data_IF_859687332811
#
_entry.id   IF_859687332811
#
_cell.length_a   1.000
_cell.length_b   1.000
_cell.length_c   1.000
_cell.angle_alpha   90.00
_cell.angle_beta   90.00
_cell.angle_gamma   90.00
#
_symmetry.space_group_name_H-M   'P 1'
#
loop_
_entity.id
_entity.type
_entity.pdbx_description
1 polymer ?
#
# COMPACT_ATOMS: atom_id res chain seq x y z
N UNK A 1 31.23 66.34 -50.16
CA UNK A 1 30.91 65.22 -51.06
C UNK A 1 31.15 63.97 -50.22
N UNK A 2 30.50 62.89 -49.58
CA UNK A 2 29.63 62.46 -49.77
C UNK A 2 29.93 61.17 -49.06
N UNK A 3 30.02 60.79 -47.36
CA UNK A 3 30.20 59.64 -46.27
C UNK A 3 29.71 58.72 -46.79
N UNK A 4 30.39 57.37 -46.92
CA UNK A 4 29.23 56.21 -47.42
C UNK A 4 29.42 55.67 -45.77
N UNK A 5 27.75 55.32 -45.78
CA UNK A 5 27.51 55.05 -44.57
C UNK A 5 26.92 53.39 -44.77
N UNK A 6 27.82 52.51 -43.62
CA UNK A 6 27.31 51.23 -44.25
C UNK A 6 26.71 50.66 -42.47
N UNK A 7 25.14 50.56 -43.43
CA UNK A 7 24.28 50.08 -42.35
C UNK A 7 24.25 48.84 -41.71
N UNK A 8 24.28 47.92 -40.81
CA UNK A 8 25.11 46.89 -40.58
C UNK A 8 23.04 46.21 -39.85
N UNK A 9 22.19 45.45 -40.80
CA UNK A 9 21.15 44.90 -40.64
C UNK A 9 21.32 43.35 -39.65
N UNK A 10 21.09 44.11 -38.09
CA UNK A 10 21.09 42.49 -37.16
C UNK A 10 19.51 41.53 -37.30
N UNK A 11 19.78 41.22 -38.50
CA UNK A 11 18.45 40.14 -38.00
C UNK A 11 18.05 39.50 -36.56
N UNK A 12 17.23 39.86 -35.83
CA UNK A 12 16.95 39.58 -34.51
C UNK A 12 15.98 37.83 -34.52
N UNK A 13 16.04 37.43 -35.32
CA UNK A 13 15.58 35.67 -35.25
C UNK A 13 14.77 35.48 -33.59
N UNK A 14 13.78 35.64 -33.26
CA UNK A 14 13.00 35.83 -32.27
C UNK A 14 12.77 33.73 -32.54
N UNK A 15 13.45 33.10 -31.92
CA UNK A 15 13.39 31.19 -31.82
C UNK A 15 11.93 31.45 -31.04
N UNK A 16 10.91 31.27 -31.20
CA UNK A 16 9.68 31.21 -30.60
C UNK A 16 9.60 29.63 -30.16
N UNK A 17 10.44 29.13 -29.51
CA UNK A 17 10.33 27.92 -28.76
C UNK A 17 8.49 27.11 -28.16
N UNK A 18 8.10 26.82 -29.43
CA UNK A 18 6.86 26.13 -29.12
C UNK A 18 7.50 24.98 -28.53
N UNK A 19 7.04 24.93 -27.20
CA UNK A 19 6.77 23.65 -26.30
C UNK A 19 5.75 23.04 -27.09
N UNK A 20 6.44 21.51 -27.77
CA UNK A 20 4.81 20.64 -27.95
C UNK A 20 4.55 20.22 -26.48
N UNK A 21 3.05 20.59 -26.02
CA UNK A 21 2.47 20.07 -24.42
C UNK A 21 2.28 18.85 -25.00
N UNK A 22 3.76 17.68 -24.50
CA UNK A 22 3.55 16.12 -24.78
C UNK A 22 3.31 16.03 -23.25
N UNK A 23 2.21 15.06 -23.21
CA UNK A 23 1.92 14.53 -22.10
C UNK A 23 2.96 13.88 -20.84
N UNK A 24 3.17 13.92 -20.03
CA UNK A 24 4.15 13.81 -18.59
C UNK A 24 4.39 11.78 -19.10
N UNK A 25 5.03 11.40 -19.46
CA UNK A 25 4.86 9.70 -19.45
C UNK A 25 4.22 9.18 -18.53
N UNK A 26 4.50 9.46 -17.78
CA UNK A 26 3.39 9.06 -16.07
C UNK A 26 1.63 9.13 -16.30
N UNK A 27 1.16 10.76 -17.01
CA UNK A 27 0.01 10.26 -17.18
C UNK A 27 -0.57 9.69 -18.50
N UNK A 28 0.66 9.27 -19.04
CA UNK A 28 -0.07 8.12 -20.54
C UNK A 28 -0.16 6.91 -19.97
N UNK A 29 0.71 6.56 -18.58
CA UNK A 29 0.54 5.62 -18.08
C UNK A 29 -0.41 5.44 -17.16
N UNK A 30 -1.26 6.78 -16.71
CA UNK A 30 -2.23 6.54 -15.99
C UNK A 30 -3.76 5.94 -16.94
N UNK A 31 -3.25 6.90 -17.88
CA UNK A 31 -4.67 6.30 -19.12
C UNK A 31 -4.62 5.31 -20.03
N UNK A 32 -3.29 4.70 -19.20
CA UNK A 32 -3.21 2.97 -20.03
C UNK A 32 -3.62 2.41 -18.95
N UNK A 33 -3.70 2.52 -17.34
CA UNK A 33 -4.25 1.81 -16.68
C UNK A 33 -5.56 2.16 -16.35
N UNK A 34 -6.56 3.08 -16.93
CA UNK A 34 -7.69 3.23 -16.82
C UNK A 34 -7.78 2.43 -18.22
N UNK A 35 -7.49 2.49 -18.90
CA UNK A 35 -8.20 1.99 -20.36
C UNK A 35 -8.32 0.15 -19.92
N UNK A 36 -7.11 0.10 -19.07
CA UNK A 36 -7.15 -1.45 -18.72
C UNK A 36 -8.25 -1.85 -17.88
N UNK A 37 -8.56 -0.88 -17.12
CA UNK A 37 -9.79 -1.47 -15.52
C UNK A 37 -11.06 -0.88 -16.52
N UNK A 38 -10.93 -0.23 -17.41
CA UNK A 38 -12.65 0.01 -18.33
C UNK A 38 -12.70 -1.27 -18.94
N UNK A 39 -11.93 -1.63 -19.64
CA UNK A 39 -11.50 -2.71 -20.58
C UNK A 39 -12.75 -4.22 -19.56
N UNK A 40 -12.09 -4.26 -18.53
CA UNK A 40 -11.78 -5.01 -17.21
C UNK A 40 -13.68 -5.12 -17.33
N UNK A 41 -14.23 -4.34 -16.41
CA UNK A 41 -15.44 -3.30 -15.94
C UNK A 41 -16.27 -3.71 -17.57
N UNK A 42 -16.24 -3.81 -18.50
CA UNK A 42 -17.18 -4.50 -19.41
C UNK A 42 -16.81 -5.46 -19.72
N UNK A 43 -16.18 -5.98 -19.07
CA UNK A 43 -15.72 -7.61 -19.88
C UNK A 43 -17.56 -8.46 -18.71
N UNK A 44 -17.87 -8.84 -19.60
CA UNK A 44 -18.68 -10.36 -18.76
C UNK A 44 -17.83 -11.84 -18.74
N UNK A 45 -17.03 -11.63 -18.84
CA UNK A 45 -15.85 -13.14 -18.86
C UNK A 45 -14.92 -12.46 -17.38
N UNK A 46 -14.68 -13.54 -16.73
CA UNK A 46 -13.73 -13.39 -15.70
C UNK A 46 -11.99 -13.45 -16.38
N UNK A 47 -11.66 -12.38 -15.40
CA UNK A 47 -10.26 -12.19 -16.12
C UNK A 47 -9.56 -12.26 -14.90
N UNK A 48 -7.82 -12.20 -15.02
CA UNK A 48 -7.27 -12.03 -14.07
C UNK A 48 -6.79 -10.49 -13.53
N UNK A 49 -6.36 -10.13 -12.54
CA UNK A 49 -6.70 -8.83 -12.33
C UNK A 49 -5.41 -8.36 -11.82
N UNK A 50 -4.15 -9.36 -12.01
CA UNK A 50 -3.18 -9.46 -11.51
C UNK A 50 -2.12 -8.30 -12.03
N UNK A 51 -2.34 -8.60 -13.60
CA UNK A 51 -1.61 -7.28 -14.75
C UNK A 51 -2.39 -5.57 -13.80
N UNK A 52 -3.75 -5.53 -14.14
CA UNK A 52 -4.04 -4.46 -13.78
C UNK A 52 -3.47 -4.26 -11.73
N UNK A 53 -3.52 -5.00 -11.20
CA UNK A 53 -2.93 -4.28 -9.78
C UNK A 53 -1.34 -3.85 -10.06
N UNK A 54 -0.38 -5.05 -10.90
CA UNK A 54 1.04 -4.47 -11.00
C UNK A 54 1.31 -3.55 -11.52
N UNK A 55 0.39 -2.63 -12.77
CA UNK A 55 0.66 -1.85 -13.22
C UNK A 55 0.04 -0.29 -12.39
N UNK A 56 -0.84 -0.42 -11.94
CA UNK A 56 -1.43 0.35 -10.98
C UNK A 56 -0.22 0.52 -9.94
N UNK A 57 0.19 -0.81 -8.96
CA UNK A 57 1.34 -0.36 -8.19
C UNK A 57 2.79 0.07 -8.34
N UNK A 58 2.88 0.40 -9.66
CA UNK A 58 4.16 0.40 -10.51
C UNK A 58 4.16 1.90 -10.62
N UNK A 59 2.66 2.33 -11.34
CA UNK A 59 2.43 3.43 -10.96
C UNK A 59 2.47 4.36 -10.31
N UNK A 60 2.12 3.92 -9.10
CA UNK A 60 2.09 4.04 -7.11
C UNK A 60 3.19 4.68 -7.16
N UNK A 61 4.47 3.41 -7.53
CA UNK A 61 6.00 3.83 -6.75
C UNK A 61 6.79 4.74 -7.48
N UNK A 62 6.35 4.95 -8.83
CA UNK A 62 6.79 5.99 -9.63
C UNK A 62 6.40 7.35 -9.52
N UNK A 63 4.91 7.39 -8.75
CA UNK A 63 4.46 8.58 -8.65
C UNK A 63 4.75 9.44 -6.89
N UNK A 64 5.03 8.47 -6.31
CA UNK A 64 4.73 8.79 -4.56
C UNK A 64 6.46 9.97 -4.69
N UNK A 65 7.54 9.59 -5.16
CA UNK A 65 8.70 10.65 -5.39
C UNK A 65 8.60 12.14 -6.30
N UNK A 66 7.77 12.20 -7.13
CA UNK A 66 7.16 13.05 -7.31
C UNK A 66 5.64 13.76 -7.41
N UNK A 67 4.98 13.35 -6.86
CA UNK A 67 3.64 13.60 -6.71
C UNK A 67 3.37 14.94 -5.88
N UNK A 68 4.12 15.48 -5.75
CA UNK A 68 3.75 16.83 -4.55
C UNK A 68 4.82 17.99 -5.87
N UNK A 69 5.53 18.19 -6.52
CA UNK A 69 5.64 18.61 -7.30
C UNK A 69 4.62 18.84 -8.89
N UNK A 70 3.94 17.97 -8.94
CA UNK A 70 3.11 17.73 -10.08
C UNK A 70 2.29 19.39 -9.78
N UNK A 71 1.32 19.62 -11.22
CA UNK A 71 0.95 21.15 -11.41
C UNK A 71 -0.57 20.52 -11.15
N UNK A 72 -1.94 21.45 -10.43
CA UNK A 72 -2.96 20.89 -9.47
C UNK A 72 -3.52 20.27 -10.69
N UNK A 73 -3.24 20.43 -12.54
CA UNK A 73 -3.81 19.89 -13.44
C UNK A 73 -3.72 18.39 -13.42
N UNK A 74 -2.05 18.06 -13.37
CA UNK A 74 -1.70 16.73 -14.01
C UNK A 74 -1.96 15.88 -12.49
N UNK A 75 -2.27 16.71 -11.15
CA UNK A 75 -2.59 15.88 -10.01
C UNK A 75 -4.07 15.57 -10.21
N UNK A 76 -4.76 16.87 -10.69
CA UNK A 76 -6.49 15.82 -10.60
C UNK A 76 -6.29 15.05 -11.96
N UNK A 77 -5.65 15.07 -12.87
CA UNK A 77 -5.87 14.14 -13.99
C UNK A 77 -5.47 12.81 -13.30
N UNK A 78 -4.31 12.31 -12.57
CA UNK A 78 -3.88 11.41 -11.88
C UNK A 78 -4.69 10.66 -11.27
N UNK A 79 -5.30 11.50 -9.83
CA UNK A 79 -6.49 11.39 -9.33
C UNK A 79 -7.80 10.27 -9.89
N UNK A 80 -8.00 11.41 -11.00
CA UNK A 80 -9.31 11.04 -11.59
C UNK A 80 -9.40 9.54 -12.06
N UNK A 81 -8.21 9.00 -13.24
CA UNK A 81 -7.75 8.55 -14.01
C UNK A 81 -7.48 6.98 -12.87
N UNK A 82 -6.44 7.34 -11.79
CA UNK A 82 -5.99 5.97 -11.04
C UNK A 82 -7.48 5.37 -10.45
N UNK A 83 -8.61 5.15 -10.82
CA UNK A 83 -10.03 4.74 -9.85
C UNK A 83 -9.41 2.94 -9.76
N UNK A 84 -9.35 2.90 -7.95
CA UNK A 84 -9.58 2.05 -7.38
C UNK A 84 -7.77 2.09 -6.58
N UNK A 85 -7.44 3.49 -6.51
CA UNK A 85 -6.31 3.68 -5.53
C UNK A 85 -6.50 4.95 -4.98
N UNK A 86 -5.98 5.15 -3.57
CA UNK A 86 -6.39 6.43 -2.76
C UNK A 86 -4.95 7.29 -3.56
N UNK A 87 -5.49 8.33 -3.74
CA UNK A 87 -4.25 9.26 -4.14
C UNK A 87 -4.63 10.67 -3.38
N UNK A 88 -3.11 10.56 -2.48
CA UNK A 88 -3.35 11.31 -1.59
C UNK A 88 -1.69 12.19 -1.70
N UNK A 89 -1.51 13.97 -1.76
CA UNK A 89 -0.49 14.42 -2.02
C UNK A 89 -0.16 15.39 -0.90
N UNK A 90 -1.52 15.38 -0.05
CA UNK A 90 -1.41 16.31 0.99
C UNK A 90 -1.83 15.88 2.28
N UNK A 91 -0.71 16.96 3.24
CA UNK A 91 -0.24 16.31 4.71
C UNK A 91 0.52 15.37 4.74
N UNK A 92 0.07 13.69 3.95
CA UNK A 92 0.75 12.72 4.10
C UNK A 92 0.86 12.03 2.60
N UNK A 93 1.42 11.66 1.74
CA UNK A 93 1.85 11.22 0.71
C UNK A 93 1.01 9.42 0.56
N UNK A 94 0.06 9.68 -0.13
CA UNK A 94 -0.47 8.09 -0.08
C UNK A 94 -0.65 7.78 -1.45
N UNK A 95 -0.74 6.70 -1.68
CA UNK A 95 -0.53 5.84 -3.25
C UNK A 95 -0.86 4.64 -3.03
N UNK A 96 -1.94 4.32 -2.51
CA UNK A 96 -2.32 2.64 -2.41
C UNK A 96 -3.62 2.08 -3.08
N UNK A 97 -3.20 0.74 -3.29
CA UNK A 97 -4.90 0.29 -3.82
C UNK A 97 -5.50 0.18 -2.96
N UNK A 98 -6.82 0.66 -3.41
CA UNK A 98 -8.35 0.73 -2.27
C UNK A 98 -8.93 -0.89 -2.28
N UNK A 99 -8.66 -1.68 -1.04
CA UNK A 99 -8.55 -2.92 -1.05
C UNK A 99 -10.13 -3.56 -0.85
N UNK A 100 -11.63 -2.50 -0.59
CA UNK A 100 -12.64 -2.63 -0.91
C UNK A 100 -13.23 -2.29 -2.76
N UNK A 101 -12.72 -1.72 -3.47
CA UNK A 101 -12.63 -1.33 -4.55
C UNK A 101 -12.38 -2.86 -5.48
N UNK A 102 -10.95 -3.29 -5.08
CA UNK A 102 -10.42 -4.39 -5.78
C UNK A 102 -10.83 -5.80 -5.27
N UNK A 103 -11.03 -5.71 -4.01
CA UNK A 103 -12.27 -7.40 -3.42
C UNK A 103 -13.16 -6.64 -4.14
N UNK A 104 -14.26 -6.19 -4.65
CA UNK A 104 -15.80 -5.80 -4.89
C UNK A 104 -14.95 -6.57 -6.62
N UNK A 105 -14.53 -5.47 -7.63
CA UNK A 105 -13.93 -6.07 -8.84
C UNK A 105 -13.33 -7.34 -8.65
N UNK A 106 -12.84 -8.16 -8.02
CA UNK A 106 -12.39 -9.13 -8.20
C UNK A 106 -13.47 -9.97 -7.74
N UNK A 107 -14.59 -10.15 -6.89
CA UNK A 107 -15.64 -10.96 -6.86
C UNK A 107 -16.76 -10.89 -7.94
N UNK A 108 -16.62 -9.61 -8.80
CA UNK A 108 -17.22 -9.70 -10.23
C UNK A 108 -17.01 -9.76 -11.45
N UNK A 109 -15.40 -9.66 -11.44
CA UNK A 109 -14.74 -9.68 -12.94
C UNK A 109 -13.40 -10.86 -12.19
N UNK A 110 -12.99 -11.31 -11.54
CA UNK A 110 -11.96 -11.70 -11.18
C UNK A 110 -11.76 -13.45 -11.08
N UNK A 111 -10.17 -13.20 -11.21
CA UNK A 111 -10.38 -15.38 -10.65
C UNK A 111 -10.38 -15.54 -9.42
N UNK A 112 -10.71 -16.90 -9.19
CA UNK A 112 -10.40 -17.25 -7.70
C UNK A 112 -9.56 -17.00 -7.41
N UNK A 113 -8.19 -16.55 -7.75
CA UNK A 113 -6.61 -16.11 -7.08
C UNK A 113 -7.26 -14.85 -6.45
N UNK A 114 -7.66 -13.99 -7.82
CA UNK A 114 -7.69 -12.61 -7.17
C UNK A 114 -8.64 -12.45 -6.16
N UNK A 115 -9.72 -13.22 -5.80
CA UNK A 115 -11.06 -13.39 -5.26
C UNK A 115 -10.34 -13.57 -3.93
N UNK A 116 -9.34 -14.89 -3.20
CA UNK A 116 -8.68 -15.44 -2.49
C UNK A 116 -7.95 -13.99 -1.88
N UNK A 117 -6.76 -13.49 -2.77
CA UNK A 117 -6.11 -12.12 -2.78
C UNK A 117 -6.66 -11.09 -2.31
N UNK A 118 -7.67 -10.50 -2.72
CA UNK A 118 -8.29 -9.08 -2.19
C UNK A 118 -8.98 -9.11 -1.35
N UNK A 119 -9.80 -10.32 -0.99
CA UNK A 119 -10.42 -10.77 0.67
C UNK A 119 -9.73 -10.69 1.36
N UNK A 120 -8.62 -11.66 1.49
CA UNK A 120 -7.57 -11.76 2.24
C UNK A 120 -6.72 -10.23 2.64
N UNK A 121 -6.94 -9.56 1.27
CA UNK A 121 -5.88 -7.82 1.91
C UNK A 121 -6.98 -6.92 2.46
N UNK A 122 -7.74 -7.16 2.22
CA UNK A 122 -9.21 -6.59 2.69
C UNK A 122 -9.35 -6.95 4.57
N UNK A 123 -9.16 -8.08 5.00
CA UNK A 123 -9.61 -8.62 6.27
C UNK A 123 -8.23 -8.03 6.92
N UNK A 124 -6.45 -7.51 6.22
CA UNK A 124 -5.19 -6.85 6.84
C UNK A 124 -5.99 -5.58 6.37
N UNK A 125 -6.12 -4.70 5.74
CA UNK A 125 -6.66 -3.41 5.45
C UNK A 125 -7.68 -3.15 5.05
N UNK A 126 -8.90 -3.42 5.76
CA UNK A 126 -9.81 -2.82 5.50
C UNK A 126 -10.85 -1.27 4.99
N UNK A 127 -9.55 -0.14 5.49
CA UNK A 127 -9.96 0.67 5.22
C UNK A 127 -8.93 0.96 4.03
N UNK A 128 -8.27 0.33 3.44
CA UNK A 128 -7.04 0.66 2.47
C UNK A 128 -5.58 1.34 3.07
N UNK A 129 -5.74 1.99 3.91
CA UNK A 129 -4.53 2.70 4.48
C UNK A 129 -3.72 1.80 5.42
N UNK A 130 -4.82 1.42 6.50
CA UNK A 130 -4.17 0.91 8.11
C UNK A 130 -4.01 -0.46 7.92
N UNK A 131 -2.96 -1.24 8.55
CA UNK A 131 -3.37 -2.70 8.86
C UNK A 131 -4.82 -2.32 10.06
N UNK A 132 -5.33 -3.32 10.51
CA UNK A 132 -6.59 -4.13 11.02
C UNK A 132 -6.27 -3.98 12.47
N UNK A 133 -4.75 -4.28 12.80
CA UNK A 133 -4.38 -4.29 14.17
C UNK A 133 -3.55 -3.30 14.65
N UNK A 134 -3.74 -1.98 13.80
CA UNK A 134 -3.17 -0.82 14.03
C UNK A 134 -4.37 0.08 14.71
N UNK A 135 -4.30 0.77 16.02
CA UNK A 135 -4.86 2.00 16.12
C UNK A 135 -4.43 3.25 15.83
N UNK A 136 -4.94 3.79 15.00
CA UNK A 136 -4.86 5.41 14.43
C UNK A 136 -4.64 6.51 15.75
N UNK A 137 -3.49 6.87 15.86
CA UNK A 137 -3.80 8.08 16.93
C UNK A 137 -2.84 9.22 16.96
N UNK A 138 -2.06 9.27 15.86
CA UNK A 138 -1.86 10.82 15.00
C UNK A 138 -2.21 10.60 13.57
N UNK A 139 -1.63 11.02 12.69
CA UNK A 139 -1.78 11.44 11.36
C UNK A 139 -0.64 10.49 10.50
N UNK A 140 0.39 10.33 11.06
CA UNK A 140 1.61 9.21 11.01
C UNK A 140 2.09 7.59 11.95
N UNK A 141 1.00 8.10 12.74
CA UNK A 141 1.55 7.02 13.59
C UNK A 141 0.35 6.79 14.70
N UNK A 142 0.59 4.49 14.89
CA UNK A 142 -0.59 4.43 15.66
C UNK A 142 0.35 3.25 16.75
N UNK A 143 -0.74 2.86 17.27
CA UNK A 143 -0.61 1.64 18.72
C UNK A 143 -0.77 0.03 17.96
N UNK A 144 -0.11 -0.73 18.27
CA UNK A 144 -1.02 -2.24 18.14
C UNK A 144 -1.64 -2.50 18.73
N UNK A 145 -2.97 -3.04 18.11
CA UNK A 145 -3.63 -3.49 18.99
C UNK A 145 -3.90 -5.10 19.21
N UNK A 146 -2.87 -5.52 20.32
CA UNK A 146 -3.16 -6.55 20.46
C UNK A 146 -4.24 -7.35 21.68
N UNK A 147 -4.66 -8.20 21.76
CA UNK A 147 -5.66 -9.32 22.41
C UNK A 147 -6.88 -9.46 21.94
N UNK A 148 -7.53 -8.99 20.76
CA UNK A 148 -8.25 -8.65 19.70
C UNK A 148 -8.48 -10.03 19.13
N UNK A 149 -7.20 -10.66 18.61
CA UNK A 149 -6.87 -11.72 17.64
C UNK A 149 -6.60 -11.42 16.30
N UNK A 150 -6.63 -10.33 16.22
CA UNK A 150 -6.30 -9.51 14.97
C UNK A 150 -4.86 -10.36 13.92
N UNK A 151 -3.92 -10.18 15.19
CA UNK A 151 -2.29 -10.73 14.59
C UNK A 151 -2.85 -12.33 14.38
N UNK A 152 -2.97 -12.49 15.56
CA UNK A 152 -3.00 -14.74 15.26
C UNK A 152 -3.57 -14.89 14.06
N UNK A 153 -5.25 -14.23 14.30
CA UNK A 153 -6.02 -14.83 12.70
C UNK A 153 -5.39 -14.75 11.27
N UNK A 154 -4.86 -13.32 11.15
CA UNK A 154 -4.15 -12.89 9.77
C UNK A 154 -2.85 -13.58 9.44
N UNK A 155 -2.19 -14.18 10.70
CA UNK A 155 -1.17 -15.00 10.74
C UNK A 155 -1.52 -16.32 9.79
N UNK A 156 -2.50 -16.76 11.06
CA UNK A 156 -3.11 -18.33 10.43
C UNK A 156 -4.14 -18.28 9.06
N UNK A 157 -4.53 -17.40 8.68
CA UNK A 157 -5.19 -16.92 7.16
C UNK A 157 -3.98 -16.64 6.22
N UNK A 158 -3.19 -16.15 6.26
CA UNK A 158 -1.91 -15.76 5.29
C UNK A 158 -0.94 -17.06 5.06
N UNK A 159 -0.91 -17.66 6.51
CA UNK A 159 -0.30 -18.60 5.74
C UNK A 159 -0.62 -19.73 5.33
N UNK A 160 -1.81 -20.00 5.44
CA UNK A 160 -2.66 -20.93 4.73
C UNK A 160 -2.99 -20.40 3.19
N UNK A 161 -2.90 -19.14 2.98
CA UNK A 161 -2.91 -18.83 1.63
C UNK A 161 -2.18 -18.63 0.97
N UNK A 162 -0.82 -18.70 1.35
CA UNK A 162 0.79 -18.52 1.10
C UNK A 162 0.65 -19.07 -0.27
N UNK A 163 1.20 -20.69 0.40
CA UNK A 163 1.18 -21.96 -0.92
C UNK A 163 0.21 -21.80 -1.66
N UNK A 164 -0.54 -21.02 -2.11
CA UNK A 164 -1.51 -21.39 -2.93
C UNK A 164 -1.83 -20.08 -3.96
N UNK A 165 -0.55 -19.15 -3.91
CA UNK A 165 -0.22 -18.05 -4.63
C UNK A 165 0.99 -17.98 -5.27
N UNK A 166 0.81 -17.01 -6.14
CA UNK A 166 1.85 -16.98 -7.06
C UNK A 166 2.06 -15.69 -8.00
N UNK A 167 3.57 -15.59 -8.40
CA UNK A 167 4.13 -14.14 -8.59
C UNK A 167 3.86 -12.92 -7.75
N UNK A 168 3.24 -11.65 -7.78
CA UNK A 168 2.99 -10.94 -6.95
C UNK A 168 1.97 -10.86 -6.00
N UNK A 169 1.08 -11.96 -6.24
CA UNK A 169 0.26 -12.19 -4.99
C UNK A 169 0.83 -13.08 -4.08
N UNK A 170 1.85 -13.70 -4.16
CA UNK A 170 2.55 -14.44 -3.35
C UNK A 170 4.04 -13.77 -2.49
N UNK A 171 4.08 -12.70 -3.11
CA UNK A 171 5.02 -11.62 -2.58
C UNK A 171 4.50 -10.82 -1.64
N UNK A 172 3.47 -10.30 -2.10
CA UNK A 172 2.66 -9.42 -1.45
C UNK A 172 2.26 -10.39 0.25
N UNK A 173 1.71 -11.35 -0.22
CA UNK A 173 1.06 -11.80 1.47
C UNK A 173 2.30 -12.58 1.96
N UNK A 174 3.33 -13.08 1.72
CA UNK A 174 4.51 -12.87 2.07
C UNK A 174 5.00 -11.00 3.40
N UNK A 175 4.96 -10.54 2.37
CA UNK A 175 5.11 -9.00 2.98
C UNK A 175 4.33 -8.57 3.90
N UNK A 176 2.77 -9.43 4.18
CA UNK A 176 1.81 -9.38 4.82
C UNK A 176 1.83 -9.66 6.41
N UNK A 177 2.69 -11.13 5.67
CA UNK A 177 2.67 -12.31 7.17
C UNK A 177 4.22 -11.61 8.01
N UNK A 178 5.08 -10.80 7.27
CA UNK A 178 6.04 -10.64 8.09
C UNK A 178 5.97 -9.33 9.24
N UNK A 179 5.19 -8.00 8.44
CA UNK A 179 4.39 -7.49 9.14
C UNK A 179 3.89 -8.06 10.29
N UNK A 180 3.08 -8.73 10.05
CA UNK A 180 2.32 -9.40 11.41
C UNK A 180 3.36 -10.18 12.24
N UNK A 181 4.37 -10.83 11.70
CA UNK A 181 5.16 -11.44 12.36
C UNK A 181 6.16 -10.76 13.37
N UNK A 182 6.55 -9.53 12.56
CA UNK A 182 7.39 -8.45 13.14
C UNK A 182 6.43 -7.75 14.20
N UNK A 183 5.18 -7.46 14.75
CA UNK A 183 4.27 -7.23 15.88
C UNK A 183 4.35 -7.79 16.83
N UNK A 184 3.88 -9.88 16.18
CA UNK A 184 4.04 -10.47 17.44
C UNK A 184 5.64 -10.94 18.19
N UNK A 185 6.85 -10.78 17.22
CA UNK A 185 7.96 -11.01 17.91
C UNK A 185 9.19 -9.68 18.04
N UNK A 186 8.39 -8.72 17.95
CA UNK A 186 9.48 -7.56 18.37
C UNK A 186 8.95 -6.77 18.84
N UNK A 187 7.71 -6.54 17.99
CA UNK A 187 6.73 -4.62 18.70
C UNK A 187 6.64 -4.42 19.43
N UNK A 188 7.10 -3.26 19.81
CA UNK A 188 7.26 -2.59 21.20
C UNK A 188 5.88 -1.44 21.65
N UNK A 189 5.29 -1.05 20.81
CA UNK A 189 3.86 -0.03 21.21
C UNK A 189 2.90 -1.08 21.24
N UNK A 190 2.36 -1.24 22.50
CA UNK A 190 0.75 -2.10 22.72
C UNK A 190 -0.16 -0.37 22.97
N UNK A 191 -1.21 -0.28 22.01
CA UNK A 191 -2.70 0.43 22.40
C UNK A 191 -3.11 -0.27 23.71
N UNK A 192 -3.06 -0.99 24.45
CA UNK A 192 -3.47 -1.75 25.25
C UNK A 192 -2.73 -2.47 26.92
N UNK A 193 -2.58 -2.97 27.41
CA UNK A 193 -2.11 -3.05 28.80
C UNK A 193 -1.14 -4.71 28.41
N UNK A 194 -0.70 -5.05 29.42
CA UNK A 194 0.23 -6.20 29.26
C UNK A 194 -0.17 -7.85 29.07
N UNK A 195 -1.64 -7.68 29.95
CA UNK A 195 -2.66 -9.16 29.77
C UNK A 195 -3.26 -9.09 28.34
N UNK A 196 -3.56 -7.97 27.30
CA UNK A 196 -4.09 -7.72 26.35
C UNK A 196 -2.74 -8.44 25.09
N UNK A 197 -1.51 -8.00 25.54
CA UNK A 197 -0.21 -8.75 24.15
C UNK A 197 -0.44 -10.18 24.52
N UNK A 198 0.03 -10.31 26.52
CA UNK A 198 -0.15 -11.67 26.66
C UNK A 198 -1.30 -13.15 26.18
N UNK A 199 -2.20 -12.04 25.92
CA UNK A 199 -3.24 -13.06 25.62
C UNK A 199 -3.90 -13.11 24.07
N UNK A 200 -2.94 -12.14 23.10
CA UNK A 200 -2.65 -12.32 21.55
C UNK A 200 -1.55 -13.07 21.36
N UNK A 201 -0.44 -13.53 22.05
CA UNK A 201 0.32 -14.29 21.94
C UNK A 201 0.15 -15.46 22.46
N UNK A 202 -0.64 -15.89 23.50
CA UNK A 202 -1.36 -17.04 23.60
C UNK A 202 -2.16 -17.97 22.90
N UNK A 203 -2.94 -16.65 22.20
CA UNK A 203 -3.93 -17.10 21.12
C UNK A 203 -3.04 -17.51 19.40
N UNK A 204 -2.17 -16.42 19.55
CA UNK A 204 -1.13 -17.24 17.99
C UNK A 204 -1.05 -18.17 18.20
N UNK A 205 -0.21 -18.70 19.77
CA UNK A 205 0.35 -20.30 19.64
C UNK A 205 -0.53 -21.03 19.92
N UNK A 206 -1.74 -21.03 20.12
CA UNK A 206 -3.37 -21.68 20.23
C UNK A 206 -3.28 -22.53 18.59
N UNK A 207 -3.82 -21.29 17.94
CA UNK A 207 -3.75 -20.54 16.23
C UNK A 207 -2.67 -21.41 15.37
N UNK A 208 -1.66 -21.67 15.99
CA UNK A 208 -0.27 -21.64 14.93
C UNK A 208 1.10 -22.69 15.48
N UNK A 209 0.64 -23.64 16.20
CA UNK A 209 1.59 -24.40 16.71
C UNK A 209 2.70 -24.44 16.17
N UNK A 210 2.41 -25.06 14.92
CA UNK A 210 3.69 -25.40 13.78
C UNK A 210 4.34 -23.94 12.90
N UNK A 211 3.93 -22.88 13.22
CA UNK A 211 4.38 -21.50 12.60
C UNK A 211 6.13 -21.44 13.04
N UNK A 212 6.80 -21.01 12.00
CA UNK A 212 7.89 -20.87 12.30
C UNK A 212 8.48 -19.96 13.09
N UNK A 213 7.84 -18.62 13.69
CA UNK A 213 7.93 -18.22 14.39
C UNK A 213 7.48 -18.38 16.16
N UNK A 214 6.85 -19.70 15.99
CA UNK A 214 6.05 -19.91 17.24
C UNK A 214 7.19 -19.91 18.55
N UNK A 215 8.40 -20.38 18.51
CA UNK A 215 9.89 -20.57 19.61
C UNK A 215 9.89 -19.26 20.09
N UNK A 216 9.80 -18.16 18.91
CA UNK A 216 10.22 -16.64 18.95
C UNK A 216 9.18 -16.34 19.86
N UNK A 217 7.98 -16.70 19.67
CA UNK A 217 7.00 -15.78 20.08
C UNK A 217 6.53 -16.37 21.90
N UNK A 218 6.57 -17.64 22.08
CA UNK A 218 6.85 -18.77 23.10
C UNK A 218 8.24 -17.80 23.68
N UNK A 219 8.98 -17.21 23.67
CA UNK A 219 9.92 -16.52 24.39
C UNK A 219 9.94 -15.41 24.60
N UNK A 220 9.10 -14.44 23.61
CA UNK A 220 8.30 -13.27 23.57
C UNK A 220 7.70 -13.50 25.05
N UNK A 221 6.73 -14.37 25.29
CA UNK A 221 5.43 -14.24 25.99
C UNK A 221 6.12 -14.72 27.36
N UNK A 222 7.12 -15.69 27.10
CA UNK A 222 7.98 -15.74 28.32
C UNK A 222 8.37 -14.83 29.21
N UNK A 223 9.51 -13.79 28.49
CA UNK A 223 10.10 -12.36 28.88
C UNK A 223 8.88 -11.55 29.13
N UNK A 224 8.10 -11.47 28.55
CA UNK A 224 6.69 -10.02 29.03
C UNK A 224 6.95 -10.72 30.16
N UNK A 225 6.18 -11.99 30.67
CA UNK A 225 5.61 -12.30 32.03
C UNK A 225 7.03 -12.30 33.18
N UNK A 226 8.42 -12.52 32.82
CA UNK A 226 9.20 -12.48 33.63
C UNK A 226 9.63 -10.81 33.66
N UNK A 227 9.30 -9.94 33.38
CA UNK A 227 9.29 -8.58 32.97
C UNK A 227 10.71 -8.19 32.25
N UNK A 228 11.16 -9.35 31.10
CA UNK A 228 12.66 -9.30 30.61
C UNK A 228 12.92 -8.33 29.52
N UNK A 229 11.85 -8.15 29.07
CA UNK A 229 11.60 -6.55 28.11
C UNK A 229 11.10 -5.52 28.08
N UNK A 230 11.75 -4.51 27.82
CA UNK A 230 10.52 -3.37 27.95
C UNK A 230 9.32 -3.54 26.77
N UNK A 231 8.51 -3.75 27.36
CA UNK A 231 7.18 -2.89 26.15
C UNK A 231 6.26 -1.42 26.73
N UNK A 232 5.98 -0.72 25.53
CA UNK A 232 5.32 0.48 26.67
C UNK A 232 3.59 0.07 26.12
N UNK A 233 3.12 -0.25 26.99
CA UNK A 233 1.71 -0.32 27.31
C UNK A 233 1.30 1.47 27.08
N UNK A 234 -0.22 1.51 26.51
CA UNK A 234 -1.09 2.40 26.32
C UNK A 234 -0.34 4.05 25.52
N UNK A 235 0.76 2.81 24.79
CA UNK A 235 2.04 3.78 23.74
C UNK A 235 0.96 4.79 22.82
N UNK A 236 1.85 5.79 22.50
CA UNK A 236 1.13 6.80 21.54
C UNK A 236 2.21 6.56 20.82
N UNK A 237 1.77 5.91 19.37
CA UNK A 237 2.85 5.72 17.73
C UNK A 237 3.30 6.86 17.11
N UNK A 238 4.46 6.91 16.55
CA UNK A 238 4.69 8.07 15.92
C UNK A 238 4.86 9.17 16.70
N UNK A 239 5.71 9.18 17.40
CA UNK A 239 6.54 10.03 18.31
C UNK A 239 7.84 10.17 18.59
#
# INVERSE_FOLDING_TARGET
MTKTLTIMILILTVITTTSMAGNDPLVDQVLKYKAHLDRIERSTKKTSLLGLIQEGTTIADRLRPVIENLSEADYEAIEKNMKGFTVNRYEVIVIEPDTAFFATLAKKHGTDNDNMYFQFRREWMPEGFWPVYINLQTDVGGCTRFGEGYLANLYKKGNALLPKMTGYYALETAKILKAVSDQLTSGTCACADQQSVIKELKLFLELNPKAEIAKKVEKRLEDLQKQRIAMQYQCIGGR
#
